data_IF_175759920336
#
_entry.id   IF_175759920336
#
_cell.length_a   1.000
_cell.length_b   1.000
_cell.length_c   1.000
_cell.angle_alpha   90.00
_cell.angle_beta   90.00
_cell.angle_gamma   90.00
#
_symmetry.space_group_name_H-M   'P 1'
#
loop_
_entity.id
_entity.type
_entity.pdbx_description
1 polymer ?
#
# COMPACT_ATOMS: atom_id res chain seq x y z
N UNK A 1 1.42 28.47 8.83
CA UNK A 1 0.76 29.11 7.05
C UNK A 1 1.85 28.52 6.29
N UNK A 2 1.36 27.17 5.27
CA UNK A 2 2.52 26.82 4.05
C UNK A 2 1.60 27.28 3.25
N UNK A 3 1.91 28.26 2.59
CA UNK A 3 1.22 28.66 1.59
C UNK A 3 1.88 28.01 0.15
N UNK A 4 1.10 27.34 -1.17
CA UNK A 4 2.09 27.17 -2.14
C UNK A 4 0.62 25.65 -2.81
N UNK A 5 0.04 26.58 -2.90
CA UNK A 5 -0.79 25.69 -4.24
C UNK A 5 -0.85 26.50 -5.34
N UNK A 6 0.26 25.52 -5.78
CA UNK A 6 0.69 25.56 -7.26
C UNK A 6 1.02 24.24 -7.82
N UNK A 7 -0.08 23.15 -8.63
CA UNK A 7 0.08 21.91 -8.48
C UNK A 7 1.37 21.21 -9.60
N UNK A 8 2.64 21.61 -9.06
CA UNK A 8 4.13 21.18 -9.24
C UNK A 8 4.86 20.33 -8.27
N UNK A 9 5.26 19.33 -8.01
CA UNK A 9 5.60 18.34 -6.65
C UNK A 9 7.01 19.07 -6.87
N UNK A 10 7.02 20.13 -5.75
CA UNK A 10 8.51 20.62 -5.13
C UNK A 10 9.15 19.88 -4.85
N UNK A 11 10.25 18.95 -5.57
CA UNK A 11 11.13 18.08 -4.87
C UNK A 11 12.39 19.03 -4.48
N UNK A 12 12.37 18.75 -3.36
CA UNK A 12 14.01 19.20 -2.76
C UNK A 12 15.03 18.35 -2.82
N UNK A 13 15.96 18.04 -3.50
CA UNK A 13 17.37 17.36 -3.36
C UNK A 13 17.85 17.33 -1.81
N UNK A 14 17.93 18.78 -1.55
CA UNK A 14 19.18 18.75 -0.42
C UNK A 14 17.52 19.03 0.78
N UNK A 15 16.58 18.49 0.97
CA UNK A 15 15.91 18.69 1.83
C UNK A 15 16.77 17.62 3.19
N UNK A 16 16.46 17.89 4.23
CA UNK A 16 17.43 17.33 5.49
C UNK A 16 16.24 16.30 6.18
N UNK A 17 16.64 15.26 5.99
CA UNK A 17 15.47 13.85 5.91
C UNK A 17 15.35 14.08 7.37
N UNK A 18 16.74 14.28 8.34
CA UNK A 18 16.04 14.54 9.67
C UNK A 18 15.10 15.40 10.39
N UNK A 19 14.33 16.00 9.32
CA UNK A 19 13.33 16.69 10.03
C UNK A 19 11.60 15.91 9.60
N UNK A 20 12.32 14.70 8.89
CA UNK A 20 10.66 13.61 9.15
C UNK A 20 10.19 13.26 10.16
N UNK A 21 9.10 13.56 10.26
CA UNK A 21 8.30 12.70 11.19
C UNK A 21 8.07 11.19 10.64
N UNK A 22 8.80 10.64 11.34
CA UNK A 22 8.55 8.67 10.54
C UNK A 22 7.95 8.19 11.69
N UNK A 23 7.19 7.63 11.13
CA UNK A 23 6.65 6.19 11.43
C UNK A 23 6.97 4.94 11.43
N UNK A 24 7.00 4.44 12.71
CA UNK A 24 7.49 2.93 12.92
C UNK A 24 6.59 1.97 13.11
N UNK A 25 5.80 1.00 12.41
CA UNK A 25 5.06 -0.06 12.77
C UNK A 25 5.81 -1.35 13.56
N UNK A 26 5.75 -0.95 14.87
CA UNK A 26 7.12 -1.92 15.90
C UNK A 26 6.25 -3.38 15.91
N UNK A 27 4.48 -3.25 15.75
CA UNK A 27 3.71 -4.57 15.87
C UNK A 27 4.60 -5.89 14.59
N UNK A 28 4.65 -4.77 13.33
CA UNK A 28 5.02 -5.67 12.17
C UNK A 28 6.54 -5.85 12.31
N UNK A 29 7.40 -4.97 12.67
CA UNK A 29 9.07 -5.40 12.75
C UNK A 29 9.16 -6.92 14.30
N UNK A 30 7.93 -6.87 14.80
CA UNK A 30 8.20 -8.11 16.00
C UNK A 30 7.64 -9.17 15.36
N UNK A 31 6.88 -9.77 13.97
CA UNK A 31 6.87 -10.35 13.57
C UNK A 31 7.85 -11.40 13.35
N UNK A 32 7.98 -12.80 13.55
CA UNK A 32 8.53 -13.26 13.45
C UNK A 32 8.68 -14.56 12.51
N UNK A 33 7.62 -14.04 11.50
CA UNK A 33 7.08 -15.55 9.84
C UNK A 33 8.07 -15.35 9.33
N UNK A 34 8.69 -14.77 8.96
CA UNK A 34 9.70 -14.27 8.13
C UNK A 34 10.90 -14.96 7.99
N UNK A 35 11.90 -14.95 7.35
CA UNK A 35 13.12 -15.47 7.31
C UNK A 35 14.26 -14.98 8.17
N UNK A 36 15.23 -15.57 9.14
CA UNK A 36 16.05 -15.26 9.59
C UNK A 36 16.95 -13.72 9.00
N UNK A 37 17.14 -14.06 7.83
CA UNK A 37 17.72 -12.95 6.61
C UNK A 37 16.96 -11.61 6.90
N UNK A 38 15.77 -12.09 6.12
CA UNK A 38 14.82 -10.71 6.41
C UNK A 38 14.37 -9.93 7.61
N UNK A 39 14.43 -10.84 9.01
CA UNK A 39 14.73 -10.27 10.24
C UNK A 39 15.65 -9.46 10.47
N UNK A 40 16.52 -9.46 9.94
CA UNK A 40 18.34 -9.60 10.06
C UNK A 40 18.35 -7.98 9.04
N UNK A 41 17.93 -7.88 8.03
CA UNK A 41 17.89 -6.92 7.46
C UNK A 41 17.12 -5.68 7.46
N UNK A 42 15.65 -6.40 8.18
CA UNK A 42 14.73 -5.33 8.66
C UNK A 42 15.59 -4.61 9.54
N UNK A 43 16.03 -5.15 10.96
CA UNK A 43 16.73 -4.72 11.65
C UNK A 43 17.99 -3.72 11.38
N UNK A 44 18.47 -4.13 10.92
CA UNK A 44 19.71 -3.07 10.10
C UNK A 44 19.24 -2.10 9.22
N UNK A 45 18.76 -1.86 8.37
CA UNK A 45 17.59 -0.42 8.22
C UNK A 45 17.29 0.41 9.06
N UNK A 46 16.41 -0.58 10.31
CA UNK A 46 16.01 0.23 11.01
C UNK A 46 17.24 1.10 11.91
N UNK A 47 18.42 0.30 11.94
CA UNK A 47 19.53 1.20 12.92
C UNK A 47 20.04 1.96 11.71
N UNK A 48 20.09 1.69 10.33
CA UNK A 48 20.87 2.92 9.53
C UNK A 48 19.58 3.78 10.13
N UNK A 49 18.38 4.02 9.39
CA UNK A 49 17.95 4.99 9.86
C UNK A 49 18.47 6.04 11.20
N UNK A 50 18.20 5.25 11.94
CA UNK A 50 18.74 5.93 13.62
C UNK A 50 19.93 6.48 13.05
N UNK A 51 21.03 5.70 12.85
CA UNK A 51 22.17 6.06 12.57
C UNK A 51 22.95 7.22 11.59
N UNK A 52 21.29 7.70 10.83
CA UNK A 52 21.37 8.94 9.91
C UNK A 52 20.84 10.09 10.70
N UNK A 53 20.62 10.04 11.89
CA UNK A 53 19.60 11.27 12.74
C UNK A 53 18.41 11.01 12.42
N UNK A 54 17.46 9.79 11.87
CA UNK A 54 16.17 10.13 11.27
C UNK A 54 15.78 9.11 13.09
N UNK A 55 14.39 10.36 13.37
CA UNK A 55 13.40 10.23 15.02
C UNK A 55 12.48 9.28 14.58
N UNK A 56 12.76 8.11 14.91
CA UNK A 56 11.13 6.67 14.71
C UNK A 56 10.64 6.92 15.65
N UNK A 57 9.30 7.08 15.45
CA UNK A 57 7.91 7.08 16.14
C UNK A 57 7.07 5.91 16.27
N UNK A 58 7.00 5.37 17.37
CA UNK A 58 5.94 4.27 17.13
C UNK A 58 4.48 4.87 16.53
N UNK A 59 4.18 4.22 15.44
CA UNK A 59 2.27 3.93 15.32
C UNK A 59 1.88 2.86 15.02
N UNK A 60 0.64 2.39 14.81
CA UNK A 60 -0.39 1.76 14.58
C UNK A 60 -1.14 2.20 13.16
N UNK A 61 -1.46 1.22 12.28
CA UNK A 61 -2.21 1.25 11.18
C UNK A 61 -3.48 1.36 11.67
N UNK A 62 -4.36 1.89 11.22
CA UNK A 62 -5.89 1.70 11.03
C UNK A 62 -6.79 0.41 11.34
N UNK A 63 -8.33 0.76 11.74
CA UNK A 63 -9.12 -0.30 11.47
C UNK A 63 -8.67 -1.49 10.61
N UNK A 64 -9.16 -0.58 9.42
CA UNK A 64 -9.64 -1.20 7.91
C UNK A 64 -8.17 -1.52 7.31
N UNK A 65 -6.87 -1.37 7.95
CA UNK A 65 -6.11 -1.46 6.77
C UNK A 65 -5.38 -2.70 6.68
N UNK A 66 -6.04 -3.70 6.75
CA UNK A 66 -5.77 -4.97 6.59
C UNK A 66 -6.73 -5.61 5.30
N UNK A 67 -7.74 -4.56 4.92
CA UNK A 67 -8.43 -4.66 3.89
C UNK A 67 -7.65 -5.29 2.80
N UNK A 68 -8.28 -6.52 1.82
CA UNK A 68 -7.62 -7.19 0.61
C UNK A 68 -8.38 -5.94 -0.64
N UNK A 69 -7.17 -4.91 -1.42
CA UNK A 69 -7.48 -4.14 -2.53
C UNK A 69 -7.97 -5.57 -3.49
N UNK A 70 -7.67 -7.11 -3.81
CA UNK A 70 -7.88 -7.98 -4.46
C UNK A 70 -9.51 -7.65 -5.20
N UNK A 71 -10.66 -7.56 -4.35
CA UNK A 71 -11.92 -7.89 -5.12
C UNK A 71 -12.16 -6.53 -6.31
N UNK A 72 -11.71 -5.12 -5.62
CA UNK A 72 -11.04 -4.18 -6.34
C UNK A 72 -10.47 -4.55 -7.81
N UNK A 73 -9.16 -4.46 -7.74
CA UNK A 73 -8.39 -5.14 -8.69
C UNK A 73 -8.67 -5.90 -9.96
N UNK A 74 -9.31 -7.00 -9.36
CA UNK A 74 -9.39 -8.35 -10.28
C UNK A 74 -11.36 -7.76 -11.49
N UNK A 75 -11.78 -7.23 -9.94
CA UNK A 75 -13.10 -6.59 -10.74
C UNK A 75 -12.43 -5.45 -12.18
N UNK A 76 -11.65 -4.91 -11.81
CA UNK A 76 -11.44 -3.56 -12.49
C UNK A 76 -10.31 -3.98 -13.51
N UNK A 77 -9.52 -5.26 -13.51
CA UNK A 77 -8.97 -5.51 -14.43
C UNK A 77 -9.74 -6.56 -15.36
N UNK A 78 -10.83 -7.00 -14.39
CA UNK A 78 -11.58 -7.90 -15.60
C UNK A 78 -12.40 -6.92 -16.57
N UNK A 79 -12.82 -5.84 -16.07
CA UNK A 79 -13.70 -4.91 -17.22
C UNK A 79 -12.56 -4.14 -18.32
N UNK A 80 -11.47 -3.90 -17.83
CA UNK A 80 -10.66 -3.29 -18.78
C UNK A 80 -10.17 -4.04 -19.83
N UNK A 81 -10.12 -5.59 -19.60
CA UNK A 81 -9.53 -6.83 -20.33
C UNK A 81 -10.59 -7.65 -20.78
N UNK A 82 -11.57 -6.92 -20.51
CA UNK A 82 -12.78 -7.87 -21.33
C UNK A 82 -12.80 -8.35 -22.71
N UNK A 83 -12.66 -7.33 -23.60
CA UNK A 83 -12.37 -8.21 -24.18
C UNK A 83 -11.17 -9.10 -25.32
N UNK A 84 -9.87 -8.56 -24.70
CA UNK A 84 -8.96 -9.39 -25.06
C UNK A 84 -9.07 -10.94 -24.60
N UNK A 85 -10.16 -11.11 -22.91
CA UNK A 85 -10.14 -12.13 -22.29
C UNK A 85 -11.35 -13.35 -23.19
N UNK A 86 -12.07 -12.28 -24.14
CA UNK A 86 -13.19 -13.31 -24.79
C UNK A 86 -12.96 -13.39 -26.55
N UNK A 87 -12.29 -12.73 -26.91
CA UNK A 87 -11.82 -13.30 -27.91
C UNK A 87 -10.80 -13.85 -28.62
N UNK A 88 -9.53 -13.10 -28.02
CA UNK A 88 -8.29 -13.77 -28.06
C UNK A 88 -7.57 -14.20 -27.05
N UNK A 89 -8.11 -15.09 -25.88
CA UNK A 89 -7.59 -15.40 -25.15
C UNK A 89 -5.67 -15.74 -25.24
N UNK A 90 -5.81 -16.44 -26.03
CA UNK A 90 -4.41 -17.43 -26.80
C UNK A 90 -3.55 -16.24 -27.10
N UNK A 91 -3.59 -14.87 -27.31
CA UNK A 91 -2.76 -13.70 -27.44
C UNK A 91 -2.41 -13.06 -26.20
N UNK A 92 -3.20 -13.35 -24.86
CA UNK A 92 -2.90 -13.06 -23.56
C UNK A 92 -1.36 -13.33 -23.37
N UNK A 93 -0.32 -12.62 -22.30
CA UNK A 93 0.79 -13.21 -21.74
C UNK A 93 0.79 -13.76 -20.78
N UNK A 94 -0.47 -13.46 -19.98
CA UNK A 94 -1.06 -14.60 -18.84
C UNK A 94 -2.14 -15.32 -18.85
N UNK A 95 -2.29 -16.59 -20.08
CA UNK A 95 -3.10 -17.25 -20.19
C UNK A 95 -3.67 -17.82 -18.82
N UNK A 96 -2.52 -18.13 -17.90
CA UNK A 96 -3.03 -18.61 -16.71
C UNK A 96 -3.76 -17.95 -15.86
N UNK A 97 -4.17 -16.63 -16.14
CA UNK A 97 -5.20 -15.66 -15.33
C UNK A 97 -6.76 -15.91 -16.16
N UNK A 98 -7.02 -16.37 -17.46
CA UNK A 98 -7.87 -16.24 -18.02
C UNK A 98 -9.29 -16.89 -17.10
N UNK A 99 -8.62 -18.25 -16.71
CA UNK A 99 -10.06 -18.60 -15.79
C UNK A 99 -10.80 -17.75 -14.77
N UNK A 100 -9.41 -17.30 -13.57
CA UNK A 100 -9.96 -16.65 -12.89
C UNK A 100 -10.94 -15.71 -13.48
N UNK A 101 -10.10 -14.64 -14.37
CA UNK A 101 -10.88 -13.34 -14.87
C UNK A 101 -12.22 -13.98 -15.28
N UNK A 102 -12.40 -14.97 -15.87
CA UNK A 102 -13.75 -15.20 -16.36
C UNK A 102 -15.10 -15.30 -14.90
N UNK A 103 -14.14 -15.91 -13.67
CA UNK A 103 -14.72 -16.45 -12.72
C UNK A 103 -15.30 -14.78 -12.04
N UNK A 104 -14.03 -14.24 -11.92
CA UNK A 104 -14.08 -12.65 -11.94
C UNK A 104 -15.47 -11.71 -12.07
N UNK A 105 -16.10 -12.09 -13.14
CA UNK A 105 -17.50 -11.78 -14.16
C UNK A 105 -18.75 -12.21 -13.43
N UNK A 106 -18.63 -13.32 -12.30
CA UNK A 106 -19.49 -13.47 -11.15
C UNK A 106 -19.47 -12.51 -9.84
N UNK A 107 -18.80 -11.86 -9.91
CA UNK A 107 -18.35 -10.67 -8.65
C UNK A 107 -20.07 -9.84 -8.72
N UNK A 108 -20.76 -9.78 -7.75
CA UNK A 108 -21.78 -9.03 -7.73
C UNK A 108 -21.09 -7.47 -7.70
N UNK A 109 -22.30 -6.63 -7.90
CA UNK A 109 -21.77 -5.01 -7.90
C UNK A 109 -21.78 -4.31 -6.57
N UNK A 110 -22.82 -5.50 -5.99
CA UNK A 110 -22.80 -4.75 -4.33
C UNK A 110 -21.72 -5.03 -3.74
N UNK A 111 -20.88 -6.38 -3.78
CA UNK A 111 -20.18 -6.64 -2.97
C UNK A 111 -18.75 -5.49 -3.72
N UNK A 112 -19.02 -4.71 -4.91
CA UNK A 112 -17.81 -4.14 -5.40
C UNK A 112 -17.90 -2.91 -4.72
N UNK A 113 -19.24 -2.30 -4.70
CA UNK A 113 -19.35 -1.12 -4.09
C UNK A 113 -19.19 -0.91 -2.58
N UNK A 114 -19.08 -2.22 -2.16
CA UNK A 114 -19.16 -2.28 -0.73
C UNK A 114 -17.40 -2.12 -0.06
N UNK A 115 -17.01 -2.87 -1.15
CA UNK A 115 -14.98 -3.05 -0.94
C UNK A 115 -14.70 -1.63 -1.21
N UNK A 116 -15.52 -0.89 -1.88
CA UNK A 116 -15.04 0.52 -2.32
C UNK A 116 -15.25 1.69 -1.03
N UNK A 117 -16.75 1.08 -0.51
CA UNK A 117 -17.31 1.81 0.84
C UNK A 117 -15.88 1.71 1.73
N UNK A 118 -15.48 0.47 1.94
CA UNK A 118 -14.12 0.02 2.79
C UNK A 118 -12.92 0.81 2.80
N UNK A 119 -12.51 1.03 1.46
CA UNK A 119 -11.36 1.71 0.75
C UNK A 119 -12.04 3.10 0.97
N UNK A 120 -13.03 3.62 0.85
CA UNK A 120 -13.25 5.15 1.36
C UNK A 120 -13.10 5.30 3.33
N UNK A 121 -13.27 4.48 3.52
CA UNK A 121 -13.27 4.03 5.43
C UNK A 121 -11.71 4.19 5.30
N UNK A 122 -10.79 3.24 5.39
CA UNK A 122 -9.28 3.47 4.73
C UNK A 122 -8.84 4.65 4.96
N UNK A 123 -9.41 4.98 3.71
CA UNK A 123 -8.58 6.12 3.00
C UNK A 123 -8.36 7.82 4.33
N UNK A 124 -9.81 7.71 4.93
CA UNK A 124 -10.25 8.50 6.25
C UNK A 124 -9.03 8.71 7.21
N UNK A 125 -9.33 7.03 7.28
CA UNK A 125 -8.25 6.64 8.57
C UNK A 125 -7.03 6.83 8.55
N UNK A 126 -6.24 6.35 7.42
CA UNK A 126 -5.19 6.75 7.19
C UNK A 126 -4.42 7.93 6.80
N UNK A 127 -5.53 8.96 6.35
CA UNK A 127 -5.55 10.35 6.20
C UNK A 127 -5.25 10.72 8.08
N UNK A 128 -5.70 10.47 8.79
CA UNK A 128 -5.60 10.77 10.53
C UNK A 128 -4.22 10.46 11.14
N UNK A 129 -4.32 8.96 10.96
CA UNK A 129 -2.63 8.59 11.04
C UNK A 129 -1.69 9.63 10.38
N UNK A 130 -1.74 9.63 8.57
CA UNK A 130 -0.73 10.30 8.34
C UNK A 130 -0.80 12.22 8.58
N UNK A 131 -1.64 12.37 9.21
CA UNK A 131 -1.47 13.44 9.73
C UNK A 131 -0.37 14.08 11.23
N UNK A 132 -0.18 13.16 11.75
CA UNK A 132 1.05 12.78 12.74
C UNK A 132 2.53 12.78 12.10
N UNK A 133 2.28 12.28 10.89
CA UNK A 133 3.65 11.66 10.79
C UNK A 133 3.47 12.22 8.75
N UNK A 134 5.12 11.68 8.65
CA UNK A 134 5.13 12.37 7.23
C UNK A 134 5.45 10.92 6.04
N UNK A 135 5.87 10.10 6.54
CA UNK A 135 5.98 8.84 5.99
C UNK A 135 6.12 7.59 7.20
N UNK A 136 5.62 6.38 6.70
CA UNK A 136 6.31 5.26 7.87
C UNK A 136 7.34 4.27 7.34
N UNK A 137 7.52 3.15 7.78
CA UNK A 137 8.38 2.52 7.72
C UNK A 137 7.95 0.75 8.03
N UNK A 138 7.80 0.03 7.44
CA UNK A 138 7.61 -1.37 7.63
C UNK A 138 8.29 -2.37 7.27
N UNK A 139 8.39 -3.49 7.55
CA UNK A 139 9.41 -4.71 7.33
C UNK A 139 9.24 -4.85 5.89
N UNK A 140 10.18 -6.01 5.33
CA UNK A 140 9.82 -6.31 3.89
C UNK A 140 8.75 -7.33 4.71
N UNK A 141 7.88 -7.84 3.05
CA UNK A 141 6.97 -8.51 3.38
C UNK A 141 7.33 -9.77 2.41
#
# INVERSE_FOLDING_TARGET
>A
MRAGASGDPSWDAEFDIRKLRVGYLKAAFADTRQTAQTNANDAAALEKLRALGVSLHEVSLPEHADMDPGLILWGEANAALKDPIQTNPAELVRQDRVVNQNAVRLLPAAEYLDANRVRGLLMREMARVMSDIDVYVVPFD
#
